data_IF_284922126836
#
_entry.id   IF_284922126836
#
_cell.length_a   1.000
_cell.length_b   1.000
_cell.length_c   1.000
_cell.angle_alpha   90.00
_cell.angle_beta   90.00
_cell.angle_gamma   90.00
#
_symmetry.space_group_name_H-M   'P 1'
#
loop_
_entity.id
_entity.type
_entity.pdbx_description
1 polymer ?
#
# COMPACT_ATOMS: atom_id res chain seq x y z
N UNK A 1 -20.82 -26.82 -12.62
CA UNK A 1 -19.37 -26.89 -11.57
C UNK A 1 -20.24 -25.77 -10.99
N UNK A 2 -20.17 -25.56 -9.39
CA UNK A 2 -20.44 -24.34 -9.26
C UNK A 2 -19.13 -23.23 -9.20
N UNK A 3 -19.16 -21.77 -9.49
CA UNK A 3 -18.40 -21.45 -9.28
C UNK A 3 -18.05 -20.71 -8.06
N UNK A 4 -16.87 -20.55 -7.34
CA UNK A 4 -16.89 -20.26 -5.85
C UNK A 4 -16.89 -18.80 -5.84
N UNK A 5 -17.04 -18.15 -5.03
CA UNK A 5 -17.19 -16.95 -4.54
C UNK A 5 -16.12 -16.14 -3.50
N UNK A 6 -15.65 -15.35 -3.61
CA UNK A 6 -15.49 -14.91 -2.48
C UNK A 6 -15.95 -14.74 -1.14
N UNK A 7 -15.31 -15.61 -0.12
CA UNK A 7 -16.34 -15.43 0.87
C UNK A 7 -15.16 -15.61 2.48
N UNK A 8 -15.51 -15.34 3.53
CA UNK A 8 -14.54 -16.24 4.61
C UNK A 8 -14.57 -17.45 3.96
N UNK A 9 -12.82 -17.46 5.04
CA UNK A 9 -11.89 -18.70 4.99
C UNK A 9 -11.85 -18.86 3.37
N UNK A 10 -11.86 -18.56 2.26
CA UNK A 10 -11.08 -18.71 0.97
C UNK A 10 -9.93 -18.00 0.69
N UNK A 11 -9.48 -18.72 -0.26
CA UNK A 11 -7.99 -17.91 -0.12
C UNK A 11 -8.32 -17.29 -2.11
N UNK A 12 -7.98 -16.35 -2.00
CA UNK A 12 -8.40 -15.33 -3.19
C UNK A 12 -6.97 -14.80 -3.55
N UNK A 13 -7.49 -14.92 -4.84
CA UNK A 13 -6.13 -14.47 -5.27
C UNK A 13 -6.39 -12.97 -6.64
N UNK A 14 -5.90 -11.87 -6.34
CA UNK A 14 -6.40 -10.67 -6.98
C UNK A 14 -4.79 -10.13 -7.74
N UNK A 15 -5.56 -9.17 -8.70
CA UNK A 15 -4.74 -8.26 -9.52
C UNK A 15 -5.39 -6.71 -9.38
N UNK A 16 -4.59 -5.79 -9.04
CA UNK A 16 -5.24 -4.44 -8.96
C UNK A 16 -4.50 -3.38 -9.79
N UNK A 17 -5.28 -2.38 -9.30
CA UNK A 17 -4.62 -0.74 -10.47
C UNK A 17 -4.84 0.10 -9.19
N UNK A 18 -4.23 0.73 -8.36
CA UNK A 18 -4.09 2.25 -7.94
C UNK A 18 -4.43 3.57 -8.94
N UNK A 19 -5.16 4.17 -8.62
CA UNK A 19 -5.46 5.10 -9.68
C UNK A 19 -5.49 6.90 -8.25
N UNK A 20 -4.89 7.54 -8.49
CA UNK A 20 -4.99 8.41 -8.08
C UNK A 20 -6.57 9.65 -8.46
N UNK A 21 -6.71 11.06 -8.03
CA UNK A 21 -7.57 11.80 -8.25
C UNK A 21 -7.37 12.13 -9.64
N UNK A 22 -6.26 12.14 -10.05
CA UNK A 22 -6.11 12.65 -11.67
C UNK A 22 -6.71 11.54 -13.02
N UNK A 23 -6.85 10.52 -11.87
CA UNK A 23 -6.97 9.26 -13.02
C UNK A 23 -5.63 8.64 -13.20
N UNK A 24 -4.56 9.32 -12.95
CA UNK A 24 -3.58 8.35 -13.31
C UNK A 24 -2.64 7.35 -12.66
N UNK A 25 -2.32 6.17 -13.22
CA UNK A 25 -2.14 5.09 -12.72
C UNK A 25 -0.64 5.57 -11.55
N UNK A 26 -0.79 4.92 -10.24
CA UNK A 26 -0.30 5.17 -9.43
C UNK A 26 1.05 4.05 -8.89
N UNK A 27 -0.19 2.88 -9.03
CA UNK A 27 0.26 1.52 -8.43
C UNK A 27 -0.23 0.20 -9.63
N UNK A 28 0.39 -0.32 -9.90
CA UNK A 28 -0.56 -1.73 -11.03
C UNK A 28 0.28 -3.05 -10.76
N UNK A 29 -0.13 -4.01 -10.24
CA UNK A 29 0.18 -5.13 -10.33
C UNK A 29 -0.25 -5.80 -11.21
N UNK A 30 -0.26 -6.70 -12.41
CA UNK A 30 -0.76 -8.40 -12.87
C UNK A 30 -0.29 -9.23 -12.29
N UNK A 31 0.60 -9.59 -11.32
CA UNK A 31 0.91 -10.52 -10.15
C UNK A 31 -0.17 -10.95 -9.52
N UNK A 32 -0.46 -12.28 -9.32
CA UNK A 32 -1.72 -12.26 -8.34
C UNK A 32 -0.93 -12.43 -6.96
N UNK A 33 -1.35 -11.28 -6.21
CA UNK A 33 -1.78 -11.40 -4.69
C UNK A 33 -2.66 -11.98 -4.54
N UNK A 34 -2.09 -12.80 -3.45
CA UNK A 34 -3.38 -13.68 -2.68
C UNK A 34 -3.20 -13.24 -0.94
N UNK A 35 -4.24 -13.22 -0.29
CA UNK A 35 -4.78 -13.62 0.38
C UNK A 35 -5.87 -14.18 1.36
N UNK A 36 -6.23 -14.68 2.62
CA UNK A 36 -7.51 -15.11 2.91
C UNK A 36 -8.25 -14.06 3.06
N UNK A 37 -9.52 -14.26 3.07
CA UNK A 37 -11.11 -13.43 3.36
C UNK A 37 -11.51 -13.71 4.32
N UNK A 38 -11.57 -12.62 5.27
CA UNK A 38 -12.45 -12.49 6.16
C UNK A 38 -11.47 -13.06 7.60
N UNK A 39 -10.49 -13.26 7.81
CA UNK A 39 -9.21 -13.16 8.26
C UNK A 39 -8.55 -11.87 9.07
N UNK A 40 -8.80 -11.63 10.31
CA UNK A 40 -8.24 -10.30 11.41
C UNK A 40 -6.48 -9.63 10.79
N UNK A 41 -5.77 -10.72 9.63
CA UNK A 41 -4.74 -10.31 9.62
C UNK A 41 -4.87 -9.80 7.69
N UNK A 42 -5.87 -9.53 7.65
CA UNK A 42 -6.30 -9.11 5.65
C UNK A 42 -4.79 -7.84 5.38
N UNK A 43 -3.96 -8.33 4.49
CA UNK A 43 -3.31 -7.14 4.11
C UNK A 43 -4.13 -6.01 2.81
N UNK A 44 -5.69 -6.56 3.20
CA UNK A 44 -6.06 -5.11 2.36
C UNK A 44 -6.60 -4.39 3.03
N UNK A 45 -7.36 -2.81 2.60
CA UNK A 45 -7.99 -2.23 3.11
C UNK A 45 -9.61 -2.67 3.34
N UNK A 46 -9.53 -2.18 4.56
CA UNK A 46 -11.34 -3.39 4.87
C UNK A 46 -12.17 -2.98 3.80
N UNK A 47 -12.35 -1.70 3.21
CA UNK A 47 -13.40 -1.10 2.42
C UNK A 47 -13.20 -2.20 1.02
N UNK A 48 -12.09 -2.33 0.74
CA UNK A 48 -11.62 -3.07 -0.68
C UNK A 48 -12.10 -4.35 -0.13
N UNK A 49 -11.92 -5.21 0.76
CA UNK A 49 -11.96 -6.76 1.16
C UNK A 49 -13.13 -6.99 1.53
N UNK A 50 -14.22 -6.06 1.92
CA UNK A 50 -15.70 -5.71 2.04
C UNK A 50 -16.62 -5.71 0.55
N UNK A 51 -15.92 -4.72 -0.32
CA UNK A 51 -15.76 -5.08 -1.97
C UNK A 51 -15.90 -6.34 -2.80
N UNK A 52 -14.58 -6.94 -2.14
CA UNK A 52 -15.10 -8.68 -2.56
C UNK A 52 -15.69 -9.15 -2.18
N UNK A 53 -16.27 -8.99 -1.16
CA UNK A 53 -17.63 -10.11 -0.71
C UNK A 53 -18.31 -10.48 -2.03
N UNK A 54 -18.84 -12.06 -1.97
CA UNK A 54 -19.72 -12.39 -3.02
C UNK A 54 -19.26 -12.30 -4.33
N UNK A 55 -17.96 -11.42 -4.84
CA UNK A 55 -17.46 -11.98 -6.31
C UNK A 55 -16.79 -13.08 -6.66
N UNK A 56 -17.01 -13.49 -7.75
CA UNK A 56 -16.53 -14.94 -8.42
C UNK A 56 -15.50 -14.23 -9.33
N UNK A 57 -14.51 -15.00 -9.36
CA UNK A 57 -13.54 -15.26 -10.09
C UNK A 57 -13.66 -14.43 -11.89
N UNK A 58 -12.85 -13.40 -12.25
CA UNK A 58 -12.89 -12.77 -13.28
C UNK A 58 -13.55 -11.54 -12.79
N UNK A 59 -14.18 -11.69 -11.68
CA UNK A 59 -15.13 -10.15 -11.57
C UNK A 59 -14.01 -9.20 -11.13
N UNK A 60 -14.35 -7.98 -11.28
CA UNK A 60 -13.89 -6.70 -10.81
C UNK A 60 -14.83 -5.69 -10.07
N UNK A 61 -14.56 -5.11 -9.31
CA UNK A 61 -14.70 -3.82 -8.42
C UNK A 61 -13.85 -2.73 -8.14
N UNK A 62 -14.45 -1.17 -8.65
CA UNK A 62 -13.87 -0.19 -8.34
C UNK A 62 -14.12 0.19 -7.11
N UNK A 63 -12.99 0.73 -5.87
CA UNK A 63 -13.56 0.76 -4.22
C UNK A 63 -12.71 2.56 -4.95
N UNK A 64 -13.71 3.46 -3.87
CA UNK A 64 -13.15 4.74 -3.93
C UNK A 64 -12.29 4.97 -2.16
N UNK A 65 -11.40 4.99 -2.12
CA UNK A 65 -11.10 5.33 -1.01
C UNK A 65 -10.30 6.82 -0.21
N UNK A 66 -11.22 7.49 0.56
CA UNK A 66 -10.54 8.84 0.82
C UNK A 66 -9.08 8.40 1.39
N UNK A 67 -8.27 9.60 1.55
CA UNK A 67 -6.70 9.64 1.91
C UNK A 67 -6.88 8.88 3.23
N UNK A 68 -7.54 9.50 4.59
CA UNK A 68 -7.59 8.88 5.69
C UNK A 68 -8.36 7.54 5.62
N UNK A 69 -8.71 6.80 4.87
CA UNK A 69 -9.43 5.19 4.51
C UNK A 69 -7.93 4.68 3.72
N UNK A 70 -7.28 5.15 2.96
CA UNK A 70 -5.89 4.11 2.63
C UNK A 70 -4.60 4.84 3.06
N UNK A 71 -3.95 5.67 2.58
CA UNK A 71 -2.13 5.87 2.64
C UNK A 71 -2.46 6.94 4.27
N UNK A 72 -3.81 7.41 4.87
CA UNK A 72 -3.45 8.52 6.15
C UNK A 72 -3.23 9.86 5.21
N UNK A 73 -3.70 10.58 6.17
CA UNK A 73 -3.18 11.83 5.74
C UNK A 73 -1.47 12.25 5.52
N UNK A 74 -1.15 13.45 4.88
CA UNK A 74 0.14 13.91 4.88
C UNK A 74 0.28 14.25 6.38
N UNK A 75 1.27 13.66 7.04
CA UNK A 75 1.96 13.89 8.15
C UNK A 75 3.05 14.88 8.24
N UNK A 76 2.67 15.86 8.46
CA UNK A 76 3.53 17.33 8.51
C UNK A 76 5.30 17.16 9.65
N UNK A 77 4.59 15.84 10.44
CA UNK A 77 5.96 15.63 11.79
C UNK A 77 6.69 14.52 10.66
N UNK A 78 6.62 14.00 9.13
CA UNK A 78 7.59 13.19 8.63
C UNK A 78 8.13 13.88 7.71
N UNK A 79 8.60 15.18 7.51
CA UNK A 79 9.04 15.55 6.89
C UNK A 79 10.20 16.50 7.83
N UNK A 80 11.56 16.07 7.62
CA UNK A 80 13.06 16.33 7.61
C UNK A 80 13.20 17.25 7.59
N UNK A 81 14.55 17.93 7.99
CA UNK A 81 15.40 18.93 7.66
C UNK A 81 16.82 18.81 7.71
N UNK A 82 17.98 18.85 6.85
CA UNK A 82 19.35 18.76 7.53
C UNK A 82 20.03 19.88 6.93
N UNK A 83 21.23 19.52 7.18
CA UNK A 83 21.96 20.22 6.77
C UNK A 83 22.85 19.69 5.29
N UNK A 84 22.96 20.44 4.31
CA UNK A 84 23.38 19.36 2.63
C UNK A 84 24.28 19.31 2.71
N UNK A 85 25.49 19.84 3.41
CA UNK A 85 26.79 18.98 4.01
C UNK A 85 26.94 17.68 4.70
N UNK A 86 25.98 17.67 5.91
CA UNK A 86 25.63 16.99 7.13
C UNK A 86 24.98 15.33 5.66
N UNK A 87 24.55 15.28 4.62
CA UNK A 87 24.25 14.26 3.85
C UNK A 87 24.78 13.94 2.77
N UNK A 88 24.98 12.61 2.14
CA UNK A 88 25.16 11.69 1.21
C UNK A 88 25.23 12.59 0.07
N UNK A 89 25.97 12.77 -1.11
CA UNK A 89 26.10 13.46 -2.11
C UNK A 89 25.17 12.69 -3.14
N UNK A 90 24.73 11.70 -3.21
CA UNK A 90 23.74 10.96 -3.62
C UNK A 90 22.70 11.58 -3.44
N UNK A 91 22.03 11.76 -2.59
CA UNK A 91 20.52 12.97 -2.17
C UNK A 91 20.96 14.51 -2.50
N UNK A 92 21.88 14.98 -2.99
CA UNK A 92 21.85 16.36 -3.06
C UNK A 92 20.91 16.70 -4.76
N UNK A 93 19.69 16.37 -5.19
CA UNK A 93 18.92 16.55 -5.96
C UNK A 93 17.58 16.12 -5.52
N UNK A 94 16.68 17.26 -5.72
CA UNK A 94 15.41 16.90 -5.65
C UNK A 94 14.62 15.50 -6.46
N UNK A 95 14.09 15.25 -5.16
CA UNK A 95 13.33 13.65 -6.16
C UNK A 95 14.66 12.33 -6.03
N UNK A 96 15.48 12.36 -5.17
CA UNK A 96 16.72 11.58 -4.58
C UNK A 96 15.66 11.11 -3.65
N UNK A 97 15.86 9.60 -3.30
CA UNK A 97 15.36 8.85 -2.44
C UNK A 97 16.04 8.41 -1.92
N UNK A 98 15.65 8.47 -0.53
CA UNK A 98 16.67 7.41 0.66
C UNK A 98 16.02 6.31 1.78
N UNK A 99 16.80 6.61 2.80
CA UNK A 99 15.99 5.76 3.97
C UNK A 99 16.99 6.47 5.48
N UNK A 100 16.31 6.60 5.83
CA UNK A 100 16.70 7.30 7.13
C UNK A 100 15.79 6.54 8.47
N UNK A 101 16.82 6.29 9.44
CA UNK A 101 16.47 5.64 10.87
C UNK A 101 15.72 6.31 11.69
N UNK A 102 14.53 6.57 12.47
CA UNK A 102 13.97 6.61 13.25
C UNK A 102 14.66 6.98 14.86
N UNK A 103 14.03 8.01 15.94
CA UNK A 103 14.39 7.26 17.45
C UNK A 103 13.87 5.87 17.89
N UNK A 104 13.46 5.49 16.87
CA UNK A 104 12.52 4.13 17.60
C UNK A 104 13.27 2.82 16.64
N UNK A 105 14.57 3.42 15.94
CA UNK A 105 15.22 2.02 14.96
C UNK A 105 14.56 1.92 13.84
N UNK A 106 13.31 2.23 13.20
CA UNK A 106 13.08 2.01 12.16
C UNK A 106 13.01 2.90 11.13
N UNK A 107 13.45 2.08 9.97
CA UNK A 107 13.71 2.60 8.57
C UNK A 107 12.76 3.15 7.97
N UNK A 108 12.96 4.23 8.03
CA UNK A 108 11.63 5.21 7.10
C UNK A 108 12.36 5.83 5.48
N UNK A 109 11.73 5.08 4.43
CA UNK A 109 11.53 5.67 3.24
C UNK A 109 11.56 7.32 2.91
N UNK A 110 12.61 7.96 2.65
CA UNK A 110 12.24 9.50 2.29
C UNK A 110 12.57 9.45 0.38
N UNK A 111 11.84 10.52 0.36
CA UNK A 111 12.23 11.52 -1.08
C UNK A 111 12.34 12.95 -0.77
N UNK A 112 13.86 13.66 -0.93
CA UNK A 112 14.42 14.39 -1.46
C UNK A 112 13.16 15.93 -1.89
N UNK A 113 12.71 16.65 -1.17
CA UNK A 113 11.69 17.19 -1.70
C UNK A 113 11.97 18.94 -2.03
N UNK A 114 13.17 19.29 -1.45
CA UNK A 114 13.75 20.80 -1.61
C UNK A 114 14.66 20.99 -1.17
N UNK A 115 15.74 21.33 -2.09
CA UNK A 115 17.14 21.85 -1.49
C UNK A 115 17.34 23.27 -1.71
N UNK A 116 17.32 23.94 -0.54
CA UNK A 116 17.90 25.39 -1.09
C UNK A 116 18.30 26.03 0.46
N UNK A 117 19.18 27.39 0.28
CA UNK A 117 20.26 28.06 1.16
C UNK A 117 21.04 26.91 2.40
N UNK A 118 21.61 25.99 1.28
CA UNK A 118 22.58 24.80 1.56
C UNK A 118 21.62 23.60 2.85
N UNK A 119 20.20 23.79 2.86
CA UNK A 119 19.49 22.66 3.44
C UNK A 119 19.04 22.00 2.29
N UNK A 120 18.47 20.89 2.75
CA UNK A 120 17.92 19.96 2.48
C UNK A 120 16.60 19.47 3.13
N UNK A 121 15.61 19.30 2.44
CA UNK A 121 14.18 18.81 3.06
C UNK A 121 14.16 17.40 2.80
N UNK A 122 13.35 16.59 3.53
CA UNK A 122 13.65 15.34 2.78
C UNK A 122 11.49 15.01 3.43
N UNK A 123 10.87 14.23 2.56
CA UNK A 123 9.49 13.89 2.79
C UNK A 123 9.86 12.43 2.65
N UNK A 124 9.20 11.81 3.97
CA UNK A 124 8.75 10.17 4.61
C UNK A 124 7.96 9.53 4.71
N UNK A 125 6.76 10.31 3.90
CA UNK A 125 5.39 10.24 3.74
C UNK A 125 5.48 9.14 2.99
N UNK A 126 4.67 8.65 2.93
CA UNK A 126 3.48 7.33 2.02
C UNK A 126 3.45 8.35 0.61
N UNK A 127 3.84 8.00 -0.67
CA UNK A 127 3.91 8.58 -1.84
C UNK A 127 2.39 9.03 -2.28
N UNK A 128 1.44 8.47 -1.56
CA UNK A 128 0.33 8.90 -1.48
C UNK A 128 -0.63 9.19 -0.87
N UNK A 129 -0.10 9.84 0.44
CA UNK A 129 -0.31 10.19 1.68
C UNK A 129 -1.42 11.01 1.04
N UNK A 130 -2.08 11.95 2.19
CA UNK A 130 -3.25 13.29 2.02
C UNK A 130 -3.81 12.80 0.44
N UNK A 131 -4.04 11.54 -0.77
CA UNK A 131 -5.12 11.54 -1.69
C UNK A 131 -5.71 10.65 -1.62
N UNK A 132 -6.55 11.33 -2.39
CA UNK A 132 -7.97 10.57 -2.37
C UNK A 132 -7.54 8.98 -3.39
N UNK A 133 -7.78 7.82 -3.55
CA UNK A 133 -7.53 6.90 -4.51
C UNK A 133 -8.49 5.74 -4.52
N UNK A 134 -8.92 5.71 -6.16
CA UNK A 134 -9.80 4.80 -6.86
C UNK A 134 -9.09 3.00 -6.82
N UNK A 135 -9.12 2.24 -6.18
CA UNK A 135 -8.78 0.77 -5.80
C UNK A 135 -9.45 -0.15 -6.74
N UNK A 136 -9.11 -0.41 -8.19
CA UNK A 136 -9.44 -1.40 -9.01
C UNK A 136 -8.72 -2.76 -8.89
N UNK A 137 -10.01 -3.57 -8.38
CA UNK A 137 -9.18 -5.18 -7.87
C UNK A 137 -10.11 -6.21 -8.71
N UNK A 138 -9.32 -7.29 -8.89
CA UNK A 138 -9.87 -7.65 -10.13
C UNK A 138 -9.82 -9.66 -9.26
N UNK A 139 -10.39 -10.14 -9.45
CA UNK A 139 -10.69 -11.97 -8.68
C UNK A 139 -9.68 -12.75 -9.86
N UNK A 140 -8.88 -13.33 -9.52
CA UNK A 140 -7.95 -13.28 -10.23
C UNK A 140 -8.46 -15.18 -10.00
N UNK A 141 -8.07 -15.74 -8.96
CA UNK A 141 -8.58 -17.22 -8.40
C UNK A 141 -8.96 -16.80 -7.19
N UNK A 142 -9.89 -18.77 -7.05
CA UNK A 142 -10.77 -18.55 -5.74
C UNK A 142 -10.20 -19.81 -5.47
N UNK A 143 -9.88 -20.28 -3.91
CA UNK A 143 -9.96 -22.14 -3.71
C UNK A 143 -10.58 -22.19 -2.37
N UNK A 144 -10.05 -23.39 -1.77
CA UNK A 144 -10.67 -22.69 -0.37
C UNK A 144 -9.18 -22.83 0.61
N UNK A 145 -9.13 -21.81 1.42
CA UNK A 145 -8.16 -21.58 2.52
C UNK A 145 -7.61 -22.79 3.22
N UNK A 146 -6.23 -23.20 3.16
CA UNK A 146 -5.67 -24.29 4.47
C UNK A 146 -5.23 -23.81 5.34
N UNK A 147 -5.08 -24.45 6.87
CA UNK A 147 -4.46 -23.75 7.97
C UNK A 147 -3.26 -23.41 7.84
N UNK A 148 -2.24 -23.81 7.06
CA UNK A 148 -1.39 -23.33 6.63
C UNK A 148 -0.91 -21.75 6.24
N UNK A 149 -2.32 -21.46 4.86
CA UNK A 149 -2.42 -20.38 4.16
C UNK A 149 -3.06 -19.46 5.40
N UNK A 150 -4.02 -19.53 6.21
CA UNK A 150 -4.13 -18.73 7.23
C UNK A 150 -3.47 -18.32 8.47
N UNK A 151 -2.17 -19.89 8.78
CA UNK A 151 -1.30 -19.44 9.42
C UNK A 151 -0.04 -18.57 9.30
N UNK A 152 0.32 -18.64 7.95
CA UNK A 152 1.43 -17.86 7.18
C UNK A 152 0.44 -16.81 7.08
N UNK A 153 -0.62 -16.25 6.49
CA UNK A 153 -1.08 -14.84 6.45
C UNK A 153 -1.02 -14.61 7.92
N UNK A 154 -0.97 -14.84 8.83
CA UNK A 154 -1.36 -13.94 10.54
C UNK A 154 0.73 -13.88 10.72
N UNK A 155 1.33 -14.74 10.11
CA UNK A 155 2.83 -13.98 10.79
C UNK A 155 3.31 -12.87 9.81
N UNK A 156 2.97 -12.90 8.39
CA UNK A 156 3.43 -11.58 7.92
C UNK A 156 3.34 -10.83 8.11
N UNK A 157 2.34 -10.16 9.37
CA UNK A 157 1.89 -8.85 9.74
C UNK A 157 2.63 -8.61 11.35
N UNK A 158 3.60 -9.46 11.62
CA UNK A 158 4.64 -9.19 12.76
C UNK A 158 5.93 -8.64 12.41
N UNK A 159 6.02 -7.86 11.41
CA UNK A 159 7.21 -7.31 11.00
C UNK A 159 7.18 -5.93 11.07
#
# INVERSE_FOLDING_TARGET
MSSLLVTENKFVSIVYTIRDSSGSIVEYTDLPVSYVHGVSSSPLFPQVETALEGLGKGEQVDVFLTASEAFGDHDPDLIYFDELENTPEELHFVGAEGDAENDQGEVLHFIVTDINDGKITVDANHPLAGQDVTFTVRVADIRYATAEDIGEQAQQFFH
#
